data_IF_443606348680
#
_entry.id   IF_443606348680
#
_cell.length_a   1.000
_cell.length_b   1.000
_cell.length_c   1.000
_cell.angle_alpha   90.00
_cell.angle_beta   90.00
_cell.angle_gamma   90.00
#
_symmetry.space_group_name_H-M   'P 1'
#
loop_
_entity.id
_entity.type
_entity.pdbx_description
1 polymer ?
#
# COMPACT_ATOMS: atom_id res chain seq x y z
N UNK A 1 -16.70 -7.92 15.30
CA UNK A 1 -17.22 -7.46 13.80
C UNK A 1 -18.87 -7.19 13.60
N UNK A 2 -19.59 -8.09 13.87
CA UNK A 2 -21.02 -8.04 13.65
C UNK A 2 -21.68 -7.24 14.76
N UNK A 3 -21.04 -7.32 16.03
CA UNK A 3 -21.85 -6.45 17.18
C UNK A 3 -21.83 -4.65 16.50
N UNK A 4 -20.00 -4.61 16.17
CA UNK A 4 -20.00 -3.12 16.41
C UNK A 4 -20.31 -2.62 14.66
N UNK A 5 -20.82 -2.94 13.71
CA UNK A 5 -21.19 -2.50 12.59
C UNK A 5 -22.55 -2.53 12.30
N UNK A 6 -23.84 -2.85 13.44
CA UNK A 6 -24.83 -2.55 13.46
C UNK A 6 -25.79 -3.44 12.39
N UNK A 7 -25.93 -3.61 11.76
CA UNK A 7 -26.24 -4.69 10.31
C UNK A 7 -25.70 -5.94 10.00
N UNK A 8 -26.30 -7.03 9.78
CA UNK A 8 -25.83 -8.41 9.88
C UNK A 8 -25.38 -8.64 8.74
N UNK A 9 -25.85 -8.20 7.40
CA UNK A 9 -25.83 -8.20 6.50
C UNK A 9 -24.32 -7.52 5.83
N UNK A 10 -24.21 -6.15 6.39
CA UNK A 10 -22.74 -5.23 5.78
C UNK A 10 -21.45 -6.06 6.17
N UNK A 11 -21.89 -6.53 7.87
CA UNK A 11 -21.03 -7.28 8.64
C UNK A 11 -20.47 -8.34 7.76
N UNK A 12 -21.45 -8.91 7.12
CA UNK A 12 -21.13 -9.82 6.34
C UNK A 12 -20.52 -9.65 5.04
N UNK A 13 -20.99 -8.52 4.30
CA UNK A 13 -20.12 -8.04 3.14
C UNK A 13 -18.12 -7.09 3.23
N UNK A 14 -18.32 -7.10 4.28
CA UNK A 14 -17.25 -6.45 4.73
C UNK A 14 -16.30 -7.38 5.23
N UNK A 15 -16.60 -8.82 5.86
CA UNK A 15 -15.73 -10.02 5.56
C UNK A 15 -15.58 -10.59 4.63
N UNK A 16 -16.18 -10.83 4.24
CA UNK A 16 -15.97 -11.45 2.63
C UNK A 16 -15.01 -10.75 1.74
N UNK A 17 -15.17 -8.93 1.79
CA UNK A 17 -13.98 -8.10 0.88
C UNK A 17 -12.64 -8.46 1.56
N UNK A 18 -12.75 -8.33 2.87
CA UNK A 18 -11.32 -8.66 4.11
C UNK A 18 -10.72 -9.88 3.73
N UNK A 19 -11.42 -10.92 3.83
CA UNK A 19 -11.10 -11.74 3.20
C UNK A 19 -10.17 -12.55 1.70
N UNK A 20 -10.98 -11.61 0.92
CA UNK A 20 -10.70 -11.34 -0.77
C UNK A 20 -9.32 -11.07 -0.84
N UNK A 21 -9.31 -9.57 0.33
CA UNK A 21 -8.04 -8.69 0.23
C UNK A 21 -7.20 -9.46 0.40
N UNK A 22 -7.19 -10.17 1.47
CA UNK A 22 -6.10 -11.46 2.55
C UNK A 22 -5.61 -12.41 1.81
N UNK A 23 -6.57 -13.12 1.00
CA UNK A 23 -6.27 -13.93 -0.23
C UNK A 23 -5.25 -13.44 -1.45
N UNK A 24 -5.69 -12.43 -1.69
CA UNK A 24 -4.99 -11.42 -2.40
C UNK A 24 -5.36 -12.38 -4.23
N UNK A 25 -7.08 -12.50 -4.09
CA UNK A 25 -6.96 -13.61 -5.04
C UNK A 25 -7.84 -12.68 -6.11
N UNK A 26 -8.11 -11.87 -6.14
CA UNK A 26 -8.83 -11.08 -7.07
C UNK A 26 -7.36 -10.03 -7.64
N UNK A 27 -7.83 -9.52 -9.15
CA UNK A 27 -7.02 -8.33 -9.72
C UNK A 27 -7.56 -7.71 -8.69
N UNK A 28 -8.84 -6.68 -8.18
CA UNK A 28 -8.59 -5.49 -7.19
C UNK A 28 -8.42 -5.63 -5.95
N UNK A 29 -7.89 -7.28 -5.35
CA UNK A 29 -7.31 -7.30 -4.32
C UNK A 29 -6.05 -6.80 -4.91
N UNK A 30 -4.98 -7.28 -5.73
CA UNK A 30 -4.14 -7.27 -5.71
C UNK A 30 -3.81 -5.63 -6.42
N UNK A 31 -4.36 -5.04 -7.15
CA UNK A 31 -4.19 -3.74 -6.75
C UNK A 31 -4.27 -2.74 -5.58
N UNK A 32 -5.41 -2.95 -4.65
CA UNK A 32 -5.20 -2.14 -3.74
C UNK A 32 -4.05 -2.76 -2.76
N UNK A 33 -3.64 -3.79 -2.37
CA UNK A 33 -2.16 -4.04 -2.12
C UNK A 33 -1.53 -3.85 -2.50
N UNK A 34 -1.32 -3.60 -3.93
CA UNK A 34 -0.25 -2.75 -4.32
C UNK A 34 -0.45 -1.02 -4.02
N UNK A 35 -1.32 -0.31 -3.85
CA UNK A 35 -1.58 0.69 -3.57
C UNK A 35 -1.80 0.86 -2.17
N UNK A 36 -1.49 0.20 -1.16
CA UNK A 36 -1.18 -0.15 0.16
C UNK A 36 0.75 0.43 0.24
N UNK A 37 1.31 -0.56 -0.55
CA UNK A 37 2.64 0.01 -0.72
C UNK A 37 3.09 1.12 -1.21
N UNK A 38 2.91 1.58 -1.98
CA UNK A 38 2.75 2.81 -2.73
C UNK A 38 2.35 3.98 -1.85
N UNK A 39 1.49 4.04 -1.27
CA UNK A 39 0.92 4.76 0.14
C UNK A 39 2.28 4.99 1.01
N UNK A 40 2.84 3.56 1.18
CA UNK A 40 3.47 3.76 2.41
C UNK A 40 5.01 4.39 2.23
N UNK A 41 5.51 4.34 0.54
CA UNK A 41 6.64 4.88 0.29
C UNK A 41 6.55 6.36 -0.01
N UNK A 42 5.51 6.70 -0.04
CA UNK A 42 5.10 8.31 -0.59
C UNK A 42 5.17 8.49 1.08
N UNK A 43 4.31 8.26 1.66
CA UNK A 43 4.33 9.04 3.06
C UNK A 43 5.57 8.78 3.54
N UNK A 44 7.01 7.95 3.07
CA UNK A 44 8.30 8.17 3.36
C UNK A 44 8.99 8.80 3.07
N UNK A 45 8.62 8.93 1.34
CA UNK A 45 9.38 10.18 0.76
C UNK A 45 8.64 11.98 1.67
N UNK A 46 7.56 11.57 1.99
CA UNK A 46 7.39 13.02 2.39
C UNK A 46 8.02 13.33 3.72
N UNK A 47 8.40 12.40 4.63
CA UNK A 47 8.85 12.29 6.40
C UNK A 47 10.38 12.92 5.23
N UNK A 48 11.02 12.13 4.74
CA UNK A 48 12.30 12.04 4.24
C UNK A 48 12.47 13.77 4.18
N UNK A 49 12.23 14.62 2.83
CA UNK A 49 11.82 15.88 2.62
C UNK A 49 11.80 17.19 3.83
N UNK A 50 10.44 16.74 4.39
CA UNK A 50 10.21 17.46 5.16
C UNK A 50 11.10 17.44 7.25
N UNK A 51 11.31 15.93 7.11
CA UNK A 51 12.32 15.67 8.68
C UNK A 51 13.49 15.40 8.22
N UNK A 52 13.82 15.09 7.35
CA UNK A 52 15.75 15.09 7.33
C UNK A 52 16.05 13.53 7.71
N UNK A 53 14.91 12.59 7.70
CA UNK A 53 15.19 11.01 8.24
C UNK A 53 15.83 10.38 6.82
N UNK A 54 16.24 9.05 7.13
CA UNK A 54 16.59 7.84 6.32
C UNK A 54 15.64 7.17 6.05
N UNK A 55 14.48 6.65 5.51
CA UNK A 55 13.64 5.91 5.72
C UNK A 55 14.10 4.85 3.95
N UNK A 56 15.00 5.08 3.91
CA UNK A 56 15.25 3.82 2.95
C UNK A 56 14.74 2.37 3.15
N UNK A 57 14.57 2.23 4.62
CA UNK A 57 14.39 0.87 5.11
C UNK A 57 12.69 1.01 4.59
N UNK A 58 11.84 1.33 4.21
CA UNK A 58 10.71 1.49 3.40
C UNK A 58 10.48 0.70 2.20
N UNK A 59 10.99 1.84 1.46
CA UNK A 59 11.15 1.87 -0.04
C UNK A 59 12.08 -0.42 -0.22
N UNK A 60 12.93 -0.43 0.28
CA UNK A 60 13.59 -1.54 0.19
C UNK A 60 12.62 -2.88 0.34
N UNK A 61 11.20 -2.49 1.73
CA UNK A 61 10.37 -2.96 2.39
C UNK A 61 9.68 -3.31 1.34
N UNK A 62 9.23 -2.16 0.09
CA UNK A 62 8.06 -2.53 -1.00
C UNK A 62 8.80 -3.16 -2.73
N UNK A 63 10.55 -3.60 -2.42
CA UNK A 63 11.17 -3.08 -3.75
C UNK A 63 10.67 -5.05 -3.64
N UNK A 64 9.91 -5.09 -5.05
CA UNK A 64 9.73 -6.61 -5.72
C UNK A 64 8.64 -7.18 -4.85
N UNK A 65 8.03 -6.45 -4.15
CA UNK A 65 6.70 -6.79 -3.82
C UNK A 65 5.24 -6.27 -4.73
N UNK A 66 5.53 -5.36 -5.42
CA UNK A 66 4.53 -4.91 -6.49
C UNK A 66 4.20 -5.91 -7.16
N UNK A 67 3.17 -6.42 -7.23
CA UNK A 67 2.40 -7.35 -8.52
C UNK A 67 2.14 -6.93 -9.63
N UNK A 68 1.32 -5.74 -9.98
CA UNK A 68 0.58 -4.80 -11.27
C UNK A 68 1.96 -3.96 -11.86
N UNK A 69 1.32 -4.16 -12.98
CA UNK A 69 2.46 -3.03 -13.11
C UNK A 69 2.48 -1.48 -13.32
N UNK A 70 0.94 -1.01 -12.35
CA UNK A 70 0.64 -0.19 -12.42
C UNK A 70 1.34 0.16 -10.81
N UNK A 71 1.22 -0.38 -9.97
CA UNK A 71 1.96 -0.42 -8.91
C UNK A 71 3.38 -0.45 -8.96
N UNK A 72 4.03 -0.86 -9.79
CA UNK A 72 5.38 -0.84 -9.84
C UNK A 72 5.74 0.58 -10.75
N UNK A 73 5.13 0.92 -11.39
CA UNK A 73 5.00 1.89 -12.05
C UNK A 73 5.46 3.50 -11.08
N UNK A 74 4.15 3.40 -10.46
CA UNK A 74 4.22 4.21 -9.48
C UNK A 74 5.21 4.46 -8.38
N UNK A 75 5.73 3.12 -7.75
CA UNK A 75 6.84 2.96 -7.08
C UNK A 75 8.15 3.53 -7.54
N UNK A 76 8.17 3.17 -8.67
CA UNK A 76 9.43 4.18 -9.59
C UNK A 76 9.49 5.00 -9.94
N UNK A 77 8.04 5.96 -10.03
CA UNK A 77 7.56 7.73 -9.66
C UNK A 77 8.43 7.95 -8.59
N UNK A 78 7.75 7.60 -7.77
CA UNK A 78 8.42 7.83 -6.25
C UNK A 78 9.26 7.87 -5.96
N UNK A 79 10.84 6.41 -6.23
CA UNK A 79 11.60 6.76 -6.08
C UNK A 79 12.39 7.73 -6.94
N UNK A 80 11.91 7.96 -8.23
CA UNK A 80 12.59 8.70 -8.76
C UNK A 80 12.50 10.45 -8.46
N UNK A 81 11.66 10.46 -7.67
CA UNK A 81 11.29 12.02 -6.57
C UNK A 81 12.36 11.86 -5.52
N UNK A 82 12.70 10.98 -5.01
CA UNK A 82 13.23 10.71 -3.94
C UNK A 82 15.09 11.22 -3.76
N UNK A 83 14.92 12.80 -3.19
CA UNK A 83 16.14 13.65 -3.75
C UNK A 83 17.36 12.58 -2.65
N UNK A 84 17.92 12.15 -3.03
CA UNK A 84 19.52 11.70 -1.97
C UNK A 84 20.47 13.06 -1.90
N UNK A 85 20.58 13.50 -1.35
CA UNK A 85 21.16 15.26 -0.53
C UNK A 85 22.17 13.71 -0.21
N UNK A 86 23.07 13.99 -1.13
CA UNK A 86 24.78 13.14 -0.58
C UNK A 86 25.67 13.74 0.14
#
# INVERSE_FOLDING_TARGET
MCKLLGAESRAKEMSELWNEYEENSTPEAKIVKDFDKVEMILQALEYENEQGRDLEEFFQSTAGKLQTEMGKAWALEIASRRRKEG
#
